data_IF_093482901778
#
_entry.id   IF_093482901778
#
_cell.length_a   1.000
_cell.length_b   1.000
_cell.length_c   1.000
_cell.angle_alpha   90.00
_cell.angle_beta   90.00
_cell.angle_gamma   90.00
#
_symmetry.space_group_name_H-M   'P 1'
#
loop_
_entity.id
_entity.type
_entity.pdbx_description
1 polymer ?
#
# COMPACT_ATOMS: atom_id res chain seq x y z
N UNK A 1 -16.20 1.99 13.04
CA UNK A 1 -16.00 0.61 11.80
C UNK A 1 -16.03 1.28 10.70
N UNK A 2 -15.24 1.80 9.93
CA UNK A 2 -15.11 2.00 8.41
C UNK A 2 -15.62 1.32 7.90
N UNK A 3 -16.21 1.96 6.78
CA UNK A 3 -17.07 1.28 5.50
C UNK A 3 -16.56 0.55 4.61
N UNK A 4 -15.65 -0.70 4.65
CA UNK A 4 -15.06 -0.94 3.53
C UNK A 4 -15.80 -1.02 2.25
N UNK A 5 -14.99 -0.30 1.11
CA UNK A 5 -15.12 -0.01 -0.05
C UNK A 5 -15.83 -1.26 -0.73
N UNK A 6 -16.45 -1.36 -1.43
CA UNK A 6 -16.97 -2.87 -1.95
C UNK A 6 -15.49 -2.75 -3.19
N UNK A 7 -14.86 -4.03 -3.16
CA UNK A 7 -13.54 -4.20 -4.23
C UNK A 7 -14.09 -3.62 -5.73
N UNK A 8 -15.13 -3.91 -5.63
CA UNK A 8 -16.07 -3.75 -7.41
C UNK A 8 -15.44 -1.95 -7.74
N UNK A 9 -15.95 -1.40 -6.81
CA UNK A 9 -15.98 0.32 -7.09
C UNK A 9 -14.56 0.61 -7.33
N UNK A 10 -13.58 0.14 -6.87
CA UNK A 10 -12.00 0.03 -7.25
C UNK A 10 -11.89 -0.93 -8.25
N UNK A 11 -12.49 -1.61 -8.30
CA UNK A 11 -12.02 -2.49 -10.15
C UNK A 11 -12.52 -1.59 -11.36
N UNK A 12 -14.11 -1.08 -11.13
CA UNK A 12 -14.39 -0.28 -11.89
C UNK A 12 -13.56 0.95 -12.15
N UNK A 13 -12.97 1.66 -11.24
CA UNK A 13 -12.36 2.75 -11.69
C UNK A 13 -10.69 2.46 -11.86
N UNK A 14 -10.39 1.40 -12.20
CA UNK A 14 -9.18 0.79 -12.15
C UNK A 14 -9.72 0.63 -14.32
N UNK A 15 -10.69 -0.11 -14.50
CA UNK A 15 -11.38 -0.43 -15.72
C UNK A 15 -11.70 0.88 -16.47
N UNK A 16 -12.32 1.65 -15.93
CA UNK A 16 -12.31 3.16 -16.26
C UNK A 16 -10.73 3.76 -16.90
N UNK A 17 -9.84 3.72 -15.89
CA UNK A 17 -8.48 4.31 -15.77
C UNK A 17 -7.61 3.85 -17.35
N UNK A 18 -7.65 2.53 -17.17
CA UNK A 18 -6.98 1.96 -18.13
C UNK A 18 -8.13 1.24 -19.10
N UNK A 19 -9.38 1.92 -19.60
CA UNK A 19 -10.12 1.37 -21.03
C UNK A 19 -9.21 1.86 -22.13
N UNK A 20 -9.34 0.44 -22.61
CA UNK A 20 -8.73 0.13 -24.06
C UNK A 20 -7.32 -0.59 -23.84
N UNK A 21 -7.17 -0.86 -22.54
CA UNK A 21 -5.57 -1.81 -22.79
C UNK A 21 -6.07 -3.15 -22.42
N UNK A 22 -5.60 -3.69 -23.20
CA UNK A 22 -6.04 -5.21 -23.15
C UNK A 22 -5.23 -5.96 -22.38
N UNK A 23 -4.04 -5.33 -22.08
CA UNK A 23 -2.65 -6.17 -21.24
C UNK A 23 -2.03 -4.73 -20.57
N UNK A 24 -1.35 -4.99 -19.52
CA UNK A 24 -0.99 -4.35 -19.01
C UNK A 24 0.52 -5.08 -17.73
N UNK A 25 0.93 -3.98 -16.66
CA UNK A 25 2.57 -4.67 -15.77
C UNK A 25 1.39 -4.46 -14.65
N UNK A 26 0.98 -4.94 -13.63
CA UNK A 26 0.78 -4.71 -11.68
C UNK A 26 1.73 -5.11 -11.10
N UNK A 27 1.86 -4.51 -10.13
CA UNK A 27 2.54 -4.68 -8.99
C UNK A 27 2.15 -4.44 -7.85
N UNK A 28 1.66 -5.47 -6.62
CA UNK A 28 0.68 -5.79 -6.17
C UNK A 28 1.64 -6.14 -4.47
N UNK A 29 1.88 -5.34 -3.56
CA UNK A 29 2.05 -4.94 -2.13
C UNK A 29 1.50 -5.77 -1.21
N UNK A 30 1.66 -7.25 -0.58
CA UNK A 30 0.67 -7.00 0.62
C UNK A 30 -0.57 -7.78 -0.23
N UNK A 31 -0.37 -8.63 -0.49
CA UNK A 31 -1.31 -9.15 -1.82
C UNK A 31 -2.18 -10.32 -1.51
N UNK A 32 -2.21 -10.56 -0.29
CA UNK A 32 -2.77 -11.39 0.88
C UNK A 32 -3.57 -12.90 0.38
N UNK A 33 -4.73 -12.40 0.16
CA UNK A 33 -5.97 -13.48 -0.53
C UNK A 33 -5.45 -13.55 -2.41
N UNK A 34 -5.38 -14.89 -2.95
CA UNK A 34 -5.27 -14.38 -3.96
C UNK A 34 -6.17 -14.21 -4.92
N UNK A 35 -7.77 -14.18 -4.62
CA UNK A 35 -8.50 -13.52 -5.38
C UNK A 35 -9.15 -12.27 -4.46
N UNK A 36 -10.04 -12.53 -2.94
CA UNK A 36 -10.65 -12.00 -1.83
C UNK A 36 -9.81 -10.78 -1.70
N UNK A 37 -10.56 -9.43 -1.84
CA UNK A 37 -9.59 -8.55 -1.89
C UNK A 37 -8.19 -8.08 -2.45
N UNK A 38 -8.01 -8.92 -3.60
CA UNK A 38 -6.95 -8.76 -4.32
C UNK A 38 -7.05 -7.42 -5.42
N UNK A 39 -6.44 -6.60 -5.33
CA UNK A 39 -6.08 -5.35 -6.54
C UNK A 39 -5.68 -5.50 -7.71
N UNK A 40 -5.58 -6.75 -8.38
CA UNK A 40 -5.06 -7.50 -9.60
C UNK A 40 -5.37 -8.27 -9.97
N UNK A 41 -6.21 -9.20 -9.09
CA UNK A 41 -6.78 -10.72 -9.91
C UNK A 41 -7.71 -9.89 -11.09
N UNK A 42 -8.41 -8.90 -11.00
CA UNK A 42 -9.46 -8.87 -12.03
C UNK A 42 -8.55 -8.57 -13.63
N UNK A 43 -7.80 -8.38 -13.14
CA UNK A 43 -6.49 -7.47 -14.22
C UNK A 43 -5.60 -8.77 -14.89
N UNK A 44 -5.01 -9.51 -14.02
CA UNK A 44 -4.69 -10.52 -14.59
C UNK A 44 -5.69 -11.53 -14.89
N UNK A 45 -6.86 -11.76 -14.78
CA UNK A 45 -8.03 -11.89 -15.65
C UNK A 45 -8.24 -11.55 -16.83
N UNK A 46 -8.19 -10.66 -17.29
CA UNK A 46 -7.90 -9.46 -18.51
C UNK A 46 -6.44 -9.71 -19.48
N UNK A 47 -6.13 -10.73 -18.81
CA UNK A 47 -4.52 -11.03 -19.12
C UNK A 47 -3.45 -10.04 -19.27
N UNK A 48 -3.18 -9.13 -18.08
CA UNK A 48 -2.15 -8.74 -17.75
C UNK A 48 -1.05 -9.85 -16.94
N UNK A 49 0.12 -8.89 -16.64
CA UNK A 49 0.93 -9.86 -15.56
C UNK A 49 1.10 -8.97 -14.68
N UNK A 50 1.91 -9.72 -13.86
CA UNK A 50 2.80 -8.80 -12.83
C UNK A 50 3.35 -9.84 -11.63
N UNK A 51 3.74 -8.51 -10.71
CA UNK A 51 4.68 -9.30 -9.25
C UNK A 51 3.34 -9.38 -8.37
N UNK A 52 3.57 -9.91 -7.82
CA UNK A 52 2.85 -10.17 -6.00
C UNK A 52 3.74 -10.40 -4.98
N UNK A 53 3.92 -9.20 -3.92
CA UNK A 53 4.73 -9.17 -2.53
C UNK A 53 4.00 -9.92 -1.18
N UNK A 54 4.02 -10.71 -0.88
CA UNK A 54 3.27 -11.32 0.21
C UNK A 54 4.34 -11.91 1.60
N UNK A 55 4.85 -11.73 2.21
CA UNK A 55 5.61 -11.62 3.74
C UNK A 55 5.20 -12.61 4.29
N UNK A 56 4.02 -13.48 4.22
CA UNK A 56 3.51 -14.28 5.01
C UNK A 56 3.49 -15.57 4.27
N UNK A 57 4.19 -17.10 4.46
CA UNK A 57 4.63 -17.74 3.39
C UNK A 57 3.43 -18.66 3.50
N UNK A 58 2.58 -19.16 4.41
CA UNK A 58 1.43 -19.55 3.79
C UNK A 58 0.70 -18.74 2.53
N UNK A 59 0.47 -17.83 2.79
CA UNK A 59 -0.18 -16.64 1.45
C UNK A 59 0.55 -16.74 0.61
N UNK A 60 1.83 -16.43 0.09
CA UNK A 60 2.84 -16.61 -0.88
C UNK A 60 2.83 -18.04 -1.57
N UNK A 61 2.61 -18.96 -1.09
CA UNK A 61 2.48 -20.20 -1.03
C UNK A 61 1.01 -20.34 -2.18
N UNK A 62 0.12 -19.99 -1.36
CA UNK A 62 -1.37 -19.79 -2.23
C UNK A 62 -1.80 -19.02 -3.09
N UNK A 63 -0.56 -17.77 -3.21
CA UNK A 63 -0.84 -16.93 -4.18
C UNK A 63 0.18 -17.55 -5.30
N UNK A 64 1.12 -18.32 -5.16
CA UNK A 64 2.26 -19.00 -6.30
C UNK A 64 0.98 -20.24 -6.66
N UNK A 65 0.14 -20.89 -6.34
CA UNK A 65 -0.64 -21.90 -6.84
C UNK A 65 -1.91 -21.71 -7.40
N UNK A 66 -2.00 -20.58 -7.33
CA UNK A 66 -3.37 -19.83 -7.55
C UNK A 66 -3.27 -18.48 -8.89
N UNK A 67 -2.47 -17.71 -8.64
CA UNK A 67 -1.75 -16.72 -9.57
C UNK A 67 -0.88 -17.26 -10.92
N UNK A 68 -0.72 -16.67 -12.02
CA UNK A 68 0.05 -16.36 -12.87
C UNK A 68 0.95 -15.14 -12.45
N UNK A 69 1.05 -14.59 -11.92
CA UNK A 69 1.78 -13.12 -11.77
C UNK A 69 2.95 -14.08 -10.44
N UNK A 70 4.44 -13.47 -10.74
CA UNK A 70 5.36 -13.87 -9.96
C UNK A 70 5.07 -13.39 -8.80
N UNK A 71 5.28 -14.40 -7.65
CA UNK A 71 5.46 -14.04 -5.88
C UNK A 71 6.32 -13.92 -5.84
N UNK A 72 6.74 -13.53 -4.97
CA UNK A 72 7.67 -12.79 -3.70
C UNK A 72 6.72 -12.79 -2.20
N UNK A 73 7.73 -14.09 -1.64
CA UNK A 73 7.47 -14.30 -0.06
C UNK A 73 8.43 -13.54 1.02
N UNK A 74 8.56 -12.15 0.41
CA UNK A 74 9.41 -11.52 1.03
C UNK A 74 8.20 -10.36 2.33
N UNK A 75 8.93 -9.44 3.54
CA UNK A 75 8.42 -8.27 3.79
C UNK A 75 9.28 -7.39 2.77
N UNK A 76 8.20 -6.19 2.04
CA UNK A 76 8.93 -4.94 1.12
C UNK A 76 9.03 -3.75 2.39
N UNK A 77 10.45 -2.98 2.41
CA UNK A 77 10.86 -2.32 3.22
C UNK A 77 12.18 -1.37 2.68
N UNK A 78 12.56 -1.08 4.04
CA UNK A 78 13.20 0.04 3.25
C UNK A 78 15.26 -0.41 2.85
N UNK A 79 15.56 0.23 2.12
CA UNK A 79 17.48 -0.10 1.60
C UNK A 79 18.06 -0.44 3.04
N UNK A 80 17.69 0.39 4.47
CA UNK A 80 18.13 0.40 5.71
C UNK A 80 18.12 -1.03 6.24
N UNK A 81 16.99 -2.08 5.62
CA UNK A 81 16.63 -2.81 6.39
C UNK A 81 16.52 -4.44 5.27
N UNK A 82 16.93 -3.35 3.84
CA UNK A 82 16.95 -5.33 2.63
C UNK A 82 18.27 -5.77 3.13
N UNK A 83 18.11 -6.65 3.02
CA UNK A 83 18.84 -8.47 3.84
C UNK A 83 19.08 -8.83 4.71
N UNK A 84 18.45 -8.48 5.33
CA UNK A 84 18.15 -8.54 6.75
C UNK A 84 16.57 -9.86 7.24
N UNK A 85 16.24 -10.16 8.46
CA UNK A 85 14.74 -10.32 8.53
C UNK A 85 13.95 -9.70 9.36
N UNK A 86 12.61 -10.03 8.86
CA UNK A 86 11.75 -9.18 10.10
C UNK A 86 10.67 -9.86 11.57
N UNK A 87 10.62 -9.61 11.99
CA UNK A 87 9.31 -10.67 12.60
C UNK A 87 7.82 -9.68 11.83
N UNK A 88 6.89 -10.67 11.49
CA UNK A 88 5.62 -10.30 11.32
C UNK A 88 4.41 -10.84 12.04
N UNK A 89 3.88 -9.93 12.50
CA UNK A 89 2.55 -10.56 13.56
C UNK A 89 1.63 -10.56 12.56
N UNK A 90 1.35 -11.83 13.11
CA UNK A 90 -0.20 -12.87 12.46
C UNK A 90 -1.05 -11.90 13.06
N UNK A 91 -1.90 -11.10 12.28
CA UNK A 91 -3.48 -10.80 13.06
C UNK A 91 -4.43 -11.05 11.43
N UNK A 92 -4.16 -12.21 10.74
CA UNK A 92 -4.93 -12.56 9.67
C UNK A 92 -4.81 -11.17 8.72
N UNK A 93 -5.79 -10.60 8.36
CA UNK A 93 -5.69 -9.62 7.15
C UNK A 93 -4.84 -8.17 7.62
N UNK A 94 -4.62 -8.15 8.76
CA UNK A 94 -4.12 -7.09 9.64
C UNK A 94 -2.60 -7.48 10.17
N UNK A 95 -1.95 -8.18 9.83
CA UNK A 95 -0.49 -8.97 10.18
C UNK A 95 -0.03 -7.85 9.20
N UNK A 96 0.87 -7.03 10.46
CA UNK A 96 1.71 -6.14 10.87
C UNK A 96 3.34 -6.08 11.15
N UNK A 97 4.24 -5.51 10.73
CA UNK A 97 5.38 -5.47 11.50
C UNK A 97 5.85 -4.75 12.59
N UNK A 98 4.64 -4.12 13.08
CA UNK A 98 4.51 -3.04 13.98
C UNK A 98 3.73 -3.99 15.00
N UNK A 99 4.22 -4.40 15.85
CA UNK A 99 3.02 -5.04 17.11
C UNK A 99 2.13 -4.27 18.15
N UNK A 100 2.30 -2.59 17.77
CA UNK A 100 1.03 -2.25 18.87
C UNK A 100 0.66 -1.23 17.52
N UNK A 101 0.24 -2.06 16.72
CA UNK A 101 -0.42 -1.13 15.33
C UNK A 101 -1.88 -2.28 15.79
N UNK A 102 -2.67 -1.58 16.64
CA UNK A 102 -3.90 -1.85 16.85
C UNK A 102 -4.40 -1.19 15.97
N UNK A 103 -4.97 -1.68 14.40
CA UNK A 103 -6.09 -1.26 13.71
C UNK A 103 -7.30 -2.21 13.78
N UNK A 104 -7.57 -3.53 14.51
CA UNK A 104 -8.26 -4.16 14.51
C UNK A 104 -8.22 -4.38 16.71
N UNK A 105 -9.29 -4.92 16.96
CA UNK A 105 -9.79 -5.48 18.06
C UNK A 105 -8.85 -7.23 18.45
N UNK A 106 -8.47 -8.12 17.27
CA UNK A 106 -7.50 -8.92 17.04
C UNK A 106 -6.22 -8.82 17.33
N UNK A 107 -5.88 -9.72 18.61
CA UNK A 107 -4.65 -9.94 19.02
C UNK A 107 -4.13 -10.80 17.92
N UNK A 108 -2.52 -10.36 18.04
CA UNK A 108 -1.37 -11.34 17.24
C UNK A 108 -1.64 -12.67 17.92
N UNK A 109 -1.82 -13.59 16.70
CA UNK A 109 -1.73 -15.71 17.28
C UNK A 109 -0.44 -15.71 16.99
N UNK A 110 0.41 -14.88 16.59
CA UNK A 110 1.79 -15.44 16.68
C UNK A 110 2.82 -14.23 15.96
N UNK A 111 4.36 -14.39 15.56
CA UNK A 111 4.64 -14.24 14.60
C UNK A 111 5.49 -15.50 13.77
N UNK A 112 6.46 -14.36 12.60
CA UNK A 112 7.08 -15.52 11.96
C UNK A 112 8.05 -14.34 11.01
N UNK A 113 9.18 -14.88 11.42
CA UNK A 113 10.81 -14.30 10.79
C UNK A 113 10.56 -14.15 9.29
N UNK A 114 10.40 -13.42 8.32
CA UNK A 114 10.52 -13.21 7.37
C UNK A 114 11.84 -12.28 6.05
N UNK A 115 12.31 -12.73 5.18
CA UNK A 115 13.23 -11.93 4.68
C UNK A 115 12.67 -10.40 4.11
N UNK A 116 14.10 -9.50 4.23
CA UNK A 116 13.22 -7.98 3.31
C UNK A 116 13.98 -7.91 2.26
N UNK A 117 13.65 -7.54 1.23
CA UNK A 117 14.10 -6.43 0.05
C UNK A 117 13.08 -5.41 -0.24
N UNK A 118 14.14 -4.47 -0.77
CA UNK A 118 13.92 -3.58 -1.48
C UNK A 118 12.45 -3.83 -2.56
N UNK A 119 11.62 -2.61 -2.71
CA UNK A 119 10.41 -2.86 -4.09
C UNK A 119 11.43 -3.11 -5.33
N UNK A 120 12.73 -2.12 -5.23
CA UNK A 120 13.54 -1.86 -6.58
C UNK A 120 14.65 -3.27 -6.92
N UNK A 121 15.04 -4.16 -5.90
CA UNK A 121 15.49 -5.63 -5.74
C UNK A 121 14.35 -6.34 -6.18
N UNK A 122 13.29 -5.98 -5.86
CA UNK A 122 12.21 -7.31 -6.21
C UNK A 122 11.72 -6.89 -7.77
N UNK A 123 11.59 -5.89 -7.75
CA UNK A 123 10.87 -5.71 -9.63
C UNK A 123 12.51 -5.85 -10.51
N UNK A 124 13.24 -5.63 -10.51
CA UNK A 124 14.60 -5.99 -10.88
C UNK A 124 14.63 -7.28 -11.21
N UNK A 125 14.72 -8.20 -9.92
CA UNK A 125 15.08 -9.42 -10.15
C UNK A 125 13.67 -10.17 -10.93
N UNK A 126 12.24 -9.48 -10.57
CA UNK A 126 10.82 -9.93 -11.63
C UNK A 126 11.63 -9.47 -12.76
N UNK A 127 12.17 -9.22 -13.68
CA UNK A 127 12.57 -8.37 -14.55
C UNK A 127 11.39 -7.50 -15.25
N UNK A 128 10.73 -6.78 -14.26
CA UNK A 128 9.71 -6.41 -14.51
C UNK A 128 9.89 -5.14 -15.59
N UNK A 129 9.00 -4.64 -16.74
CA UNK A 129 8.94 -3.59 -17.53
C UNK A 129 8.98 -2.18 -16.60
N UNK A 130 9.43 -1.31 -17.47
CA UNK A 130 9.20 0.23 -17.02
C UNK A 130 8.64 0.98 -18.41
N UNK A 131 7.72 1.60 -17.82
CA UNK A 131 7.15 2.45 -16.91
C UNK A 131 6.00 0.93 -16.41
N UNK A 132 5.49 0.66 -15.17
CA UNK A 132 4.84 -0.01 -14.60
C UNK A 132 3.21 0.78 -15.20
N UNK A 133 2.28 0.10 -14.92
CA UNK A 133 0.77 0.33 -15.11
C UNK A 133 0.32 0.94 -14.08
N UNK A 134 0.32 -0.45 -13.05
CA UNK A 134 -0.12 0.13 -11.56
C UNK A 134 0.32 -0.76 -11.05
N UNK A 135 0.60 0.25 -9.50
CA UNK A 135 1.01 -0.13 -8.58
C UNK A 135 0.27 -0.18 -7.46
N UNK A 136 -0.25 -1.32 -6.72
CA UNK A 136 -1.36 -0.99 -5.16
C UNK A 136 -0.29 -1.66 -3.93
N UNK A 137 -0.67 -0.92 -3.31
CA UNK A 137 0.73 -0.99 -1.85
C UNK A 137 -0.37 -0.67 -1.02
N UNK A 138 -0.35 -2.07 0.12
CA UNK A 138 -1.11 -2.21 1.20
C UNK A 138 -0.55 -2.81 2.44
N UNK A 139 -0.23 -2.56 3.58
CA UNK A 139 1.10 -3.04 4.41
C UNK A 139 1.27 -3.02 5.40
N UNK A 140 -0.30 -2.91 6.00
CA UNK A 140 -0.50 -2.55 7.59
C UNK A 140 0.30 -1.14 8.33
N UNK A 141 -0.14 -0.17 7.45
CA UNK A 141 1.42 0.75 8.23
C UNK A 141 2.64 0.69 7.91
N UNK A 142 3.02 0.29 7.14
CA UNK A 142 5.08 0.21 6.43
C UNK A 142 5.06 0.75 4.83
N UNK A 143 4.28 1.44 4.15
CA UNK A 143 4.28 1.78 3.29
C UNK A 143 5.10 2.99 2.81
N UNK A 144 5.79 3.78 3.71
CA UNK A 144 6.44 4.65 4.03
C UNK A 144 7.84 3.86 3.89
N UNK A 145 7.87 3.01 4.37
CA UNK A 145 9.60 1.70 4.62
C UNK A 145 9.57 1.34 2.74
N UNK A 146 8.46 1.18 2.62
CA UNK A 146 8.45 0.53 1.18
C UNK A 146 8.74 1.34 0.11
N UNK A 147 8.54 2.49 0.19
CA UNK A 147 8.01 3.87 -0.94
C UNK A 147 9.74 4.15 -1.01
N UNK A 148 10.79 3.92 0.15
CA UNK A 148 11.65 4.17 0.52
C UNK A 148 12.48 3.67 -0.60
N UNK A 149 12.25 2.71 -0.41
CA UNK A 149 12.93 1.20 -1.14
C UNK A 149 12.48 1.48 -2.87
N UNK A 150 11.70 2.04 -3.62
CA UNK A 150 11.24 2.58 -5.01
C UNK A 150 11.91 3.76 -5.54
N UNK A 151 12.30 3.29 -6.79
CA UNK A 151 12.70 4.23 -7.39
C UNK A 151 11.73 4.46 -8.48
N UNK A 152 10.99 5.74 -8.50
CA UNK A 152 9.99 6.82 -8.97
C UNK A 152 10.74 6.91 -10.36
N UNK A 153 11.49 7.05 -10.84
CA UNK A 153 12.43 7.50 -11.99
C UNK A 153 12.37 6.54 -12.56
N UNK A 154 12.90 5.58 -12.02
CA UNK A 154 12.97 4.25 -13.13
C UNK A 154 11.89 3.92 -13.44
N UNK A 155 11.11 3.41 -12.51
CA UNK A 155 10.01 2.55 -12.19
C UNK A 155 8.19 3.26 -12.87
N UNK A 156 8.30 4.72 -12.36
CA UNK A 156 7.05 5.70 -12.87
C UNK A 156 5.80 5.15 -13.12
N UNK A 157 5.30 4.25 -12.27
CA UNK A 157 3.83 3.65 -12.37
C UNK A 157 2.88 4.87 -12.78
N UNK A 158 1.99 4.02 -13.58
CA UNK A 158 1.12 5.24 -14.11
C UNK A 158 -0.37 5.58 -13.73
N UNK A 159 -0.38 4.61 -12.46
CA UNK A 159 -1.33 5.07 -11.62
C UNK A 159 -1.06 3.90 -10.21
N UNK A 160 -0.93 4.61 -8.91
CA UNK A 160 -0.65 3.72 -7.71
C UNK A 160 -2.02 4.18 -6.75
N UNK A 161 -2.44 3.20 -6.53
CA UNK A 161 -3.24 3.11 -5.26
C UNK A 161 -2.21 2.00 -3.48
N UNK A 162 -2.76 2.98 -2.68
CA UNK A 162 -1.87 3.07 -1.67
C UNK A 162 -2.62 3.68 -0.30
N UNK A 163 -2.81 2.47 1.09
CA UNK A 163 -3.42 2.20 2.31
C UNK A 163 -2.95 3.61 2.56
N UNK A 164 -3.24 4.52 2.92
CA UNK A 164 -3.28 5.90 3.25
C UNK A 164 -3.86 6.11 4.88
N UNK A 165 -3.57 5.79 5.87
CA UNK A 165 -4.23 5.82 7.15
C UNK A 165 -4.46 7.37 7.33
N UNK A 166 -6.39 8.03 7.41
CA UNK A 166 -6.55 9.40 7.69
C UNK A 166 -5.55 10.01 8.15
N UNK A 167 -4.78 9.59 9.72
CA UNK A 167 -4.06 10.19 10.24
C UNK A 167 -2.59 10.22 9.87
N UNK A 168 -2.29 9.92 8.87
CA UNK A 168 -0.70 9.55 8.13
C UNK A 168 -0.99 11.36 6.93
N UNK A 169 -0.30 11.90 6.95
CA UNK A 169 0.24 12.60 6.09
C UNK A 169 1.85 12.40 4.92
N UNK A 170 2.41 11.46 5.65
CA UNK A 170 3.56 10.94 5.16
C UNK A 170 3.97 10.24 3.52
N UNK A 171 2.53 9.85 3.69
CA UNK A 171 2.09 8.65 2.40
C UNK A 171 2.37 10.13 1.00
N UNK A 172 1.73 11.16 1.14
CA UNK A 172 0.69 12.21 0.37
C UNK A 172 2.46 13.06 0.03
N UNK A 173 3.09 13.90 1.47
CA UNK A 173 4.59 14.24 1.01
C UNK A 173 5.23 13.26 0.19
N UNK A 174 5.23 12.20 0.41
CA UNK A 174 6.37 11.42 -0.80
C UNK A 174 5.89 11.06 -2.06
N UNK A 175 4.82 11.04 -2.11
CA UNK A 175 4.15 10.58 -3.46
C UNK A 175 4.11 12.19 -4.03
N UNK A 176 4.29 13.47 -3.55
CA UNK A 176 3.97 14.58 -4.04
C UNK A 176 5.27 15.00 -4.21
N UNK A 177 6.58 14.48 -3.43
CA UNK A 177 7.92 15.20 -4.00
C UNK A 177 8.42 14.28 -4.74
N UNK A 178 8.40 12.99 -5.30
CA UNK A 178 7.88 12.48 -6.62
C UNK A 178 7.46 12.64 -7.98
N UNK A 179 6.71 13.53 -7.69
CA UNK A 179 6.15 14.53 -8.93
C UNK A 179 4.69 13.89 -9.14
N UNK A 180 4.08 13.31 -7.90
CA UNK A 180 2.53 12.34 -8.21
C UNK A 180 1.48 13.52 -7.60
N UNK A 181 0.55 13.55 -8.20
CA UNK A 181 -0.44 14.41 -7.72
C UNK A 181 -2.01 13.59 -7.01
N UNK A 182 -2.43 13.52 -6.10
CA UNK A 182 -3.65 13.16 -5.35
C UNK A 182 -4.87 12.98 -6.43
N UNK A 183 -5.03 11.89 -6.70
CA UNK A 183 -6.66 11.78 -7.44
C UNK A 183 -7.74 12.09 -7.01
N UNK A 184 -7.88 10.95 -5.96
CA UNK A 184 -9.58 10.25 -5.03
C UNK A 184 -8.91 9.73 -3.72
N UNK A 185 -9.73 8.99 -3.35
CA UNK A 185 -9.68 8.26 -2.20
C UNK A 185 -11.36 7.38 -2.29
N UNK A 186 -11.20 6.24 -1.86
CA UNK A 186 -11.79 5.07 -1.68
C UNK A 186 -11.53 4.14 -0.13
N UNK A 187 -12.50 4.15 0.81
CA UNK A 187 -12.22 3.67 1.65
C UNK A 187 -10.69 4.33 2.39
N UNK A 188 -10.24 3.56 3.08
CA UNK A 188 -8.78 3.83 3.29
C UNK A 188 -7.66 3.97 2.29
N UNK A 189 -8.26 3.77 1.05
CA UNK A 189 -6.96 3.59 -0.25
C UNK A 189 -7.07 4.89 -0.65
N UNK A 190 -5.91 5.53 -1.09
CA UNK A 190 -5.78 6.68 -1.95
C UNK A 190 -4.98 6.41 -3.41
N UNK A 191 -5.62 7.44 -4.39
CA UNK A 191 -5.39 7.43 -5.89
C UNK A 191 -4.44 8.66 -6.23
N UNK A 192 -2.94 7.95 -6.42
CA UNK A 192 -2.35 9.02 -7.37
C UNK A 192 -2.01 8.68 -8.57
N UNK A 193 -1.63 9.83 -9.31
CA UNK A 193 -1.31 9.81 -10.83
C UNK A 193 -0.09 10.47 -11.03
N UNK A 194 0.94 10.36 -11.73
CA UNK A 194 1.78 11.54 -12.46
C UNK A 194 1.80 12.88 -12.68
N UNK A 195 1.90 13.95 -12.02
CA UNK A 195 1.39 15.52 -11.93
C UNK A 195 0.88 16.02 -13.28
N UNK A 196 1.64 15.51 -14.28
CA UNK A 196 1.68 15.62 -16.00
C UNK A 196 0.25 14.68 -16.19
N UNK A 197 -0.34 14.14 -15.79
CA UNK A 197 -1.35 13.07 -16.41
C UNK A 197 -2.42 13.98 -17.04
N UNK A 198 -3.01 13.69 -17.68
CA UNK A 198 -4.14 14.69 -18.22
C UNK A 198 -5.64 13.77 -17.13
N UNK A 199 -5.77 14.09 -16.25
CA UNK A 199 -6.96 13.32 -14.90
C UNK A 199 -7.80 14.59 -14.49
N UNK A 200 -8.63 14.59 -14.98
CA UNK A 200 -9.55 15.64 -13.91
C UNK A 200 -10.16 15.30 -12.59
N UNK A 201 -9.78 15.84 -11.43
CA UNK A 201 -9.98 15.55 -10.17
C UNK A 201 -11.44 16.52 -10.07
N UNK A 202 -12.56 15.44 -9.91
CA UNK A 202 -13.71 15.87 -9.58
C UNK A 202 -14.03 16.95 -8.24
N UNK A 203 -15.49 17.24 -8.15
CA UNK A 203 -15.44 17.88 -6.89
C UNK A 203 -15.89 17.19 -5.49
N UNK A 204 -16.36 15.84 -5.45
CA UNK A 204 -16.47 15.02 -5.03
C UNK A 204 -14.76 14.94 -4.28
N UNK A 205 -13.89 14.69 -5.08
CA UNK A 205 -12.60 14.27 -4.67
C UNK A 205 -11.59 15.05 -3.97
N UNK A 206 -11.83 16.56 -5.05
CA UNK A 206 -11.39 17.98 -4.25
C UNK A 206 -11.76 18.02 -2.87
N UNK A 207 -12.99 18.09 -2.59
CA UNK A 207 -14.06 18.12 -0.78
C UNK A 207 -13.17 16.53 -0.19
N UNK A 208 -13.32 15.52 -0.36
CA UNK A 208 -12.09 14.24 0.25
C UNK A 208 -10.57 14.73 0.61
N UNK A 209 -10.38 15.65 -0.46
CA UNK A 209 -8.70 15.98 -0.29
C UNK A 209 -8.76 17.08 0.78
N UNK A 210 -9.71 18.14 1.09
CA UNK A 210 -9.82 19.56 1.64
C UNK A 210 -9.79 18.79 3.18
N UNK A 211 -11.15 18.07 3.23
CA UNK A 211 -11.64 17.06 4.44
C UNK A 211 -10.30 16.67 5.10
N UNK A 212 -9.48 15.83 4.18
CA UNK A 212 -8.31 14.93 4.75
C UNK A 212 -7.08 15.67 5.37
N UNK A 213 -6.36 16.78 4.61
CA UNK A 213 -5.23 17.52 4.45
C UNK A 213 -5.47 18.73 5.66
N UNK A 214 -7.00 19.30 5.54
CA UNK A 214 -6.94 20.18 5.80
C UNK A 214 -8.04 20.07 7.22
N UNK A 215 -9.00 20.00 7.25
CA UNK A 215 -10.22 19.78 8.34
C UNK A 215 -9.97 18.66 9.06
N UNK A 216 -9.27 17.63 8.87
CA UNK A 216 -9.06 16.54 9.43
C UNK A 216 -7.89 17.10 10.94
N UNK A 217 -7.11 18.03 10.56
CA UNK A 217 -5.51 18.33 11.17
C UNK A 217 -6.28 18.76 12.48
N UNK A 218 -7.05 19.43 13.30
CA UNK A 218 -7.18 19.78 14.49
C UNK A 218 -7.52 18.49 15.06
N UNK A 219 -8.22 17.69 14.92
CA UNK A 219 -9.34 16.61 14.92
C UNK A 219 -8.19 15.01 15.59
N UNK A 220 -7.13 15.25 14.74
CA UNK A 220 -5.81 14.63 14.68
C UNK A 220 -4.98 14.71 15.76
N UNK A 221 -4.70 16.21 15.81
CA UNK A 221 -3.75 16.51 17.14
C UNK A 221 -5.15 16.57 18.48
N UNK A 222 -6.04 16.28 18.42
CA UNK A 222 -6.52 16.20 19.52
C UNK A 222 -6.37 14.60 20.28
N UNK A 223 -6.83 14.01 19.17
CA UNK A 223 -6.57 12.58 19.20
C UNK A 223 -5.12 12.08 19.68
N UNK A 224 -4.35 13.11 18.91
CA UNK A 224 -2.94 12.56 19.71
C UNK A 224 -2.53 12.41 20.64
N UNK A 225 -2.73 13.73 21.08
CA UNK A 225 -2.91 14.49 22.02
C UNK A 225 -3.42 13.35 23.82
N UNK A 226 -4.69 12.96 23.15
CA UNK A 226 -5.55 12.36 24.00
C UNK A 226 -5.15 10.64 23.95
N UNK A 227 -4.16 10.57 23.26
CA UNK A 227 -3.67 8.95 23.12
C UNK A 227 -2.30 9.04 24.04
N UNK A 228 -1.39 10.12 23.96
CA UNK A 228 -0.48 10.19 24.56
C UNK A 228 -0.63 10.45 26.26
N UNK A 229 -1.62 11.00 26.45
CA UNK A 229 -2.20 11.22 27.70
C UNK A 229 -2.60 9.74 28.14
N UNK A 230 -3.22 8.80 27.48
CA UNK A 230 -3.38 7.71 27.96
C UNK A 230 -2.50 6.75 27.94
N UNK A 231 -1.83 6.27 27.44
CA UNK A 231 -0.92 5.67 26.74
C UNK A 231 0.43 6.05 26.48
N UNK A 232 1.10 6.98 26.85
CA UNK A 232 2.33 7.31 26.55
C UNK A 232 3.17 7.15 25.47
N UNK A 233 2.27 6.70 24.63
CA UNK A 233 2.85 6.53 23.41
C UNK A 233 2.46 7.54 21.93
N UNK A 234 3.68 8.01 20.74
CA UNK A 234 2.44 8.70 19.64
C UNK A 234 2.11 7.61 18.60
N UNK A 235 1.21 8.19 17.82
CA UNK A 235 1.07 7.56 16.35
C UNK A 235 2.37 7.75 15.51
N UNK A 236 3.22 6.64 15.08
CA UNK A 236 4.32 6.74 14.71
C UNK A 236 5.09 7.17 15.20
N UNK A 237 5.26 6.87 16.88
CA UNK A 237 6.56 6.74 17.69
C UNK A 237 7.36 6.02 17.46
N UNK A 238 8.48 6.15 16.73
CA UNK A 238 9.61 5.77 17.10
C UNK A 238 10.06 5.98 19.08
N UNK A 239 10.65 5.41 19.64
CA UNK A 239 10.06 5.38 21.02
C UNK A 239 12.08 6.24 20.54
N UNK A 240 12.16 7.58 21.04
CA UNK A 240 13.48 8.27 20.77
C UNK A 240 13.78 7.49 22.07
N UNK A 241 14.91 6.40 22.02
CA UNK A 241 15.75 6.36 22.71
C UNK A 241 15.84 7.49 23.23
N UNK A 242 16.52 7.08 24.95
CA UNK A 242 17.35 8.21 24.97
C UNK A 242 18.79 7.81 25.25
#
# INVERSE_FOLDING_TARGET
MGAMFPPEVENELKEAFFAGSRSGYFVEVGANDPEFLSQTWHLEQRGWTGVLVEPQPDLAAKLTRRRRAKVYSVACSSPRQAGRTMALHLAGIHSSFDPDLNISTTRAEGSVEVPVKTLDEILSDAGTPAPIDFLSIDIEGHEIEALEGFDFARWRPRLILIEDLAMNLAVHRCLTGHGYKWMRRTGLNSWYVPANAAVEIGLVARWQFVRKHYLGVPFRHLREASRRIRHGTWWGGRAVAK
#
